data_IF_748559901094
#
_entry.id   IF_748559901094
#
_cell.length_a   1.000
_cell.length_b   1.000
_cell.length_c   1.000
_cell.angle_alpha   90.00
_cell.angle_beta   90.00
_cell.angle_gamma   90.00
#
_symmetry.space_group_name_H-M   'P 1'
#
loop_
_entity.id
_entity.type
_entity.pdbx_description
1 polymer ?
#
# COMPACT_ATOMS: atom_id res chain seq x y z
N UNK A 1 7.55 -5.23 14.14
CA UNK A 1 8.16 -4.28 13.43
C UNK A 1 8.11 -2.62 13.16
N UNK A 2 8.78 -1.88 13.25
CA UNK A 2 8.99 -0.49 13.21
C UNK A 2 9.10 -0.01 11.89
N UNK A 3 8.23 1.49 11.58
CA UNK A 3 8.23 1.89 10.80
C UNK A 3 8.99 2.01 9.75
N UNK A 4 10.47 2.55 9.87
CA UNK A 4 11.54 2.58 9.61
C UNK A 4 12.10 1.28 8.66
N UNK A 5 11.85 0.19 9.78
CA UNK A 5 12.29 -0.87 8.80
C UNK A 5 11.45 -1.54 8.03
N UNK A 6 9.83 -0.67 8.20
CA UNK A 6 8.65 -1.26 7.01
C UNK A 6 9.42 -0.51 5.73
N UNK A 7 9.41 0.61 5.89
CA UNK A 7 9.96 1.36 4.82
C UNK A 7 11.27 0.95 4.27
N UNK A 8 12.47 0.52 4.87
CA UNK A 8 13.39 0.57 4.12
C UNK A 8 13.37 -0.97 3.51
N UNK A 9 12.28 -2.11 4.19
CA UNK A 9 11.53 -3.46 3.69
C UNK A 9 11.03 -3.19 2.11
N UNK A 10 9.99 -1.86 2.28
CA UNK A 10 9.27 -1.70 1.43
C UNK A 10 10.29 -0.96 -0.32
N UNK A 11 11.42 -0.72 0.57
CA UNK A 11 12.14 -0.02 -0.47
C UNK A 11 12.74 -1.14 -0.96
N UNK A 12 13.51 -1.76 -0.60
CA UNK A 12 14.42 -2.96 -0.70
C UNK A 12 13.60 -3.63 -2.08
N UNK A 13 11.88 -4.18 -1.82
CA UNK A 13 11.59 -4.52 -2.49
C UNK A 13 10.96 -4.09 -3.82
N UNK A 14 10.80 -2.72 -3.75
CA UNK A 14 10.84 -2.52 -5.04
C UNK A 14 11.88 -1.73 -5.85
N UNK A 15 12.87 -1.93 -5.23
CA UNK A 15 14.17 -1.60 -6.19
C UNK A 15 14.50 -3.67 -6.56
N UNK A 16 14.24 -4.26 -5.94
CA UNK A 16 14.58 -5.62 -6.59
C UNK A 16 13.26 -6.19 -7.83
N UNK A 17 11.95 -5.37 -7.34
CA UNK A 17 11.04 -6.03 -8.10
C UNK A 17 11.26 -4.96 -9.41
N UNK A 18 11.87 -3.83 -9.90
CA UNK A 18 11.64 -2.71 -11.04
C UNK A 18 13.16 -2.77 -11.28
N UNK A 19 13.57 -2.66 -12.50
CA UNK A 19 14.78 -2.10 -12.81
C UNK A 19 15.29 -0.43 -12.88
N UNK A 20 16.31 0.13 -12.06
CA UNK A 20 16.37 1.26 -11.23
C UNK A 20 14.88 2.20 -11.41
N UNK A 21 13.88 2.19 -10.55
CA UNK A 21 12.86 2.58 -9.53
C UNK A 21 13.23 4.27 -9.75
N UNK A 22 12.43 5.25 -9.57
CA UNK A 22 12.48 6.03 -9.04
C UNK A 22 11.59 6.23 -7.82
N UNK A 23 12.81 6.78 -6.00
CA UNK A 23 12.10 6.24 -4.83
C UNK A 23 12.17 7.57 -4.15
N UNK A 24 11.27 7.79 -4.26
CA UNK A 24 10.71 9.35 -2.79
C UNK A 24 10.26 8.60 -1.46
N UNK A 25 11.03 9.13 -0.57
CA UNK A 25 10.51 8.55 0.66
C UNK A 25 10.42 10.04 1.18
N UNK A 26 9.20 10.42 2.54
CA UNK A 26 8.89 10.96 2.87
C UNK A 26 8.56 12.20 1.95
N UNK A 27 7.99 11.99 0.63
CA UNK A 27 7.93 12.78 -0.50
C UNK A 27 6.62 13.90 -0.42
N UNK A 28 7.17 15.74 -0.08
CA UNK A 28 6.14 16.04 0.50
C UNK A 28 4.58 16.65 -0.72
N UNK A 29 3.63 16.98 -0.01
CA UNK A 29 2.58 17.78 -1.19
C UNK A 29 2.24 18.75 -0.21
N UNK A 30 2.36 19.84 -0.84
CA UNK A 30 0.88 21.24 -0.31
C UNK A 30 0.12 21.65 -0.93
N UNK A 31 -0.64 21.53 -1.05
CA UNK A 31 -2.01 22.36 -2.01
C UNK A 31 -3.08 23.02 -0.84
N UNK A 32 -3.15 24.43 -0.81
CA UNK A 32 -3.93 25.26 -0.44
C UNK A 32 -3.68 25.34 1.06
N UNK A 33 -2.54 24.38 1.69
CA UNK A 33 -2.07 24.67 3.18
C UNK A 33 -2.53 23.47 3.40
N UNK A 34 -2.58 22.42 2.83
CA UNK A 34 -3.14 20.84 3.42
C UNK A 34 -1.60 20.39 2.94
N UNK A 35 -0.73 20.58 3.64
CA UNK A 35 0.33 20.07 3.77
C UNK A 35 0.51 18.57 4.79
N UNK A 36 1.55 17.81 3.70
CA UNK A 36 1.72 16.43 4.43
C UNK A 36 2.89 15.81 3.41
N UNK A 37 3.21 14.70 3.81
CA UNK A 37 4.08 13.73 2.79
C UNK A 37 3.57 12.24 2.56
N UNK A 38 3.93 11.63 1.52
CA UNK A 38 3.86 10.37 1.37
C UNK A 38 4.80 9.36 1.90
N UNK A 39 4.76 8.21 2.68
CA UNK A 39 5.42 7.44 3.31
C UNK A 39 7.11 7.14 2.25
N UNK A 40 6.19 6.53 1.24
CA UNK A 40 6.82 6.12 0.02
C UNK A 40 6.26 6.69 -1.39
N UNK A 41 7.04 7.10 -2.08
CA UNK A 41 6.37 7.22 -3.62
C UNK A 41 7.35 6.28 -4.29
N UNK A 42 6.92 5.56 -5.48
CA UNK A 42 7.73 4.95 -6.85
C UNK A 42 7.25 5.05 -7.68
N UNK A 43 8.50 5.19 -8.59
CA UNK A 43 7.94 5.34 -10.04
C UNK A 43 9.09 4.45 -10.87
N UNK A 44 8.28 3.66 -11.76
CA UNK A 44 8.80 2.89 -12.76
C UNK A 44 9.77 3.88 -14.24
N UNK A 45 10.57 2.76 -14.65
CA UNK A 45 10.63 3.68 -16.07
C UNK A 45 9.71 3.59 -17.45
N UNK A 46 10.05 4.31 -18.47
CA UNK A 46 9.03 3.97 -19.84
C UNK A 46 9.67 3.03 -20.48
N UNK A 47 8.92 2.07 -20.92
CA UNK A 47 7.98 2.61 -21.43
C UNK A 47 6.59 2.85 -20.58
N UNK A 48 6.42 1.56 -20.14
CA UNK A 48 4.98 2.01 -19.10
C UNK A 48 5.36 1.94 -17.41
N UNK A 49 5.22 3.46 -17.63
CA UNK A 49 5.21 4.25 -16.50
C UNK A 49 4.23 3.60 -15.32
N UNK A 50 4.83 3.56 -14.41
CA UNK A 50 3.17 2.69 -13.40
C UNK A 50 4.25 3.77 -12.30
N UNK A 51 3.19 4.76 -10.98
CA UNK A 51 2.99 5.33 -10.29
C UNK A 51 2.58 4.57 -8.54
N UNK A 52 3.65 4.74 -7.97
CA UNK A 52 2.76 3.65 -6.29
C UNK A 52 3.15 4.72 -5.81
N UNK A 53 1.99 5.24 -4.80
CA UNK A 53 1.50 6.17 -3.51
C UNK A 53 1.63 5.36 -2.49
N UNK A 54 2.55 5.17 -1.19
CA UNK A 54 2.55 3.36 -0.42
C UNK A 54 2.38 5.04 0.86
N UNK A 55 1.41 4.47 1.50
CA UNK A 55 1.04 5.00 3.36
C UNK A 55 1.79 3.65 3.90
N UNK A 56 2.30 3.46 4.71
CA UNK A 56 2.94 2.25 5.64
C UNK A 56 2.28 2.50 7.11
N UNK A 57 1.64 1.51 7.72
CA UNK A 57 1.13 1.20 8.75
C UNK A 57 2.00 0.13 9.26
N UNK A 58 2.60 0.18 10.50
CA UNK A 58 3.21 -0.78 11.52
C UNK A 58 2.97 -0.63 12.86
N UNK A 59 2.82 -1.17 13.92
CA UNK A 59 3.05 -1.53 15.24
C UNK A 59 2.42 -0.29 15.78
N UNK A 60 3.43 0.85 15.94
CA UNK A 60 3.31 2.38 16.66
C UNK A 60 2.31 3.15 16.24
N UNK A 61 2.13 2.63 14.71
CA UNK A 61 0.98 3.94 14.26
C UNK A 61 -0.23 2.76 14.50
N UNK A 62 -0.83 1.84 14.30
CA UNK A 62 -2.08 1.34 14.33
C UNK A 62 -2.21 1.55 15.98
N UNK A 63 -1.06 1.72 16.72
CA UNK A 63 -1.49 1.78 18.47
C UNK A 63 -1.93 3.12 18.41
N UNK A 64 -1.26 4.17 17.84
CA UNK A 64 -1.52 5.60 18.03
C UNK A 64 -2.54 5.89 17.13
N UNK A 65 -3.19 5.59 16.18
CA UNK A 65 -3.96 5.78 15.49
C UNK A 65 -5.63 5.35 16.23
N UNK A 66 -6.52 6.08 16.85
CA UNK A 66 -7.80 6.23 16.95
C UNK A 66 -8.76 5.57 16.23
N UNK A 67 -8.43 4.73 15.34
CA UNK A 67 -9.25 3.26 15.05
C UNK A 67 -8.94 3.15 13.45
N UNK A 68 -9.47 2.46 12.68
CA UNK A 68 -9.21 2.20 11.16
C UNK A 68 -9.72 3.78 10.46
N UNK A 69 -10.37 4.56 11.10
CA UNK A 69 -11.32 5.59 10.52
C UNK A 69 -9.78 6.46 10.30
N UNK A 70 -9.22 6.83 11.75
CA UNK A 70 -7.91 7.75 11.53
C UNK A 70 -7.03 7.76 10.53
N UNK A 71 -6.51 6.07 10.03
CA UNK A 71 -5.80 5.86 9.07
C UNK A 71 -6.41 6.12 7.73
N UNK A 72 -7.74 5.88 7.44
CA UNK A 72 -8.59 6.23 6.07
C UNK A 72 -7.89 7.20 6.19
N UNK A 73 -8.55 7.81 7.19
CA UNK A 73 -7.86 9.76 6.45
C UNK A 73 -7.02 10.28 6.38
N UNK A 74 -6.04 9.64 6.89
CA UNK A 74 -4.57 9.62 6.61
C UNK A 74 -4.11 9.60 4.81
N UNK A 75 -4.94 8.32 4.66
CA UNK A 75 -4.50 7.38 3.32
C UNK A 75 -5.42 8.51 2.24
N UNK A 76 -6.24 8.66 2.74
CA UNK A 76 -7.39 9.54 1.83
C UNK A 76 -6.94 10.85 1.45
N UNK A 77 -6.11 11.42 2.44
CA UNK A 77 -5.82 13.00 2.46
C UNK A 77 -3.96 12.61 1.38
N UNK A 78 -3.52 11.89 1.30
CA UNK A 78 -2.67 11.39 0.67
C UNK A 78 -2.78 11.25 -1.09
N UNK A 79 -4.09 10.45 -1.31
CA UNK A 79 -4.33 10.10 -2.39
C UNK A 79 -4.94 11.81 -2.94
N UNK A 80 -5.77 12.14 -2.09
CA UNK A 80 -6.54 13.68 -2.46
C UNK A 80 -5.63 15.05 -3.01
N UNK A 81 -4.40 14.80 -2.47
CA UNK A 81 -3.46 15.95 -2.50
C UNK A 81 -2.40 16.01 -2.92
N UNK A 82 -1.46 14.65 -2.97
CA UNK A 82 -0.06 14.91 -3.72
C UNK A 82 -0.18 15.17 -4.94
N UNK A 83 -1.40 14.87 -5.99
CA UNK A 83 -1.18 15.37 -7.69
C UNK A 83 -2.01 16.48 -7.50
N UNK A 84 -1.99 17.90 -6.73
CA UNK A 84 -2.72 19.00 -6.58
C UNK A 84 -1.70 19.96 -6.70
N UNK A 85 -0.56 20.00 -6.72
CA UNK A 85 0.67 20.82 -6.67
C UNK A 85 1.76 20.62 -6.15
N UNK A 86 3.17 20.76 -6.19
CA UNK A 86 3.69 21.63 -7.29
C UNK A 86 4.41 21.23 -8.50
N UNK A 87 4.62 19.99 -8.55
CA UNK A 87 4.18 19.28 -10.36
C UNK A 87 4.47 17.71 -10.07
N UNK A 88 4.10 17.48 -9.11
CA UNK A 88 4.01 15.79 -8.87
C UNK A 88 2.84 15.26 -10.12
N UNK A 89 3.12 15.33 -11.51
CA UNK A 89 2.30 15.47 -12.90
C UNK A 89 1.81 13.75 -13.74
N UNK A 90 0.48 13.57 -13.60
CA UNK A 90 0.11 12.15 -14.29
C UNK A 90 -0.12 12.51 -15.59
N UNK A 91 0.37 12.24 -16.37
CA UNK A 91 -0.03 12.44 -17.74
C UNK A 91 -0.47 11.12 -18.16
N UNK A 92 -2.00 11.48 -19.02
CA UNK A 92 -2.51 10.43 -19.98
C UNK A 92 -1.84 9.95 -20.77
N UNK A 93 -1.92 8.69 -20.33
CA UNK A 93 -1.17 7.77 -22.53
C UNK A 93 -2.61 7.15 -23.03
N UNK A 94 -2.91 8.04 -23.97
CA UNK A 94 -3.72 6.95 -25.21
C UNK A 94 -3.85 5.70 -24.95
N UNK A 95 -4.42 4.61 -24.64
CA UNK A 95 -4.46 3.63 -25.22
C UNK A 95 -4.22 2.78 -24.06
N UNK A 96 -3.78 2.70 -22.82
CA UNK A 96 -3.11 1.62 -21.63
C UNK A 96 -4.09 0.72 -21.48
N UNK A 97 -3.62 -0.40 -21.10
CA UNK A 97 -4.66 -1.17 -20.37
C UNK A 97 -3.83 -1.80 -18.81
N UNK A 98 -4.91 -1.33 -18.35
CA UNK A 98 -4.62 -1.43 -16.95
C UNK A 98 -3.76 -0.32 -16.03
N UNK A 99 -3.91 0.10 -14.72
CA UNK A 99 -3.86 1.26 -13.74
C UNK A 99 -2.31 2.12 -14.16
N UNK A 100 -2.39 3.42 -14.25
CA UNK A 100 -1.07 3.99 -14.40
C UNK A 100 -0.51 4.56 -12.93
N UNK A 101 -1.39 4.15 -11.89
CA UNK A 101 -1.29 4.61 -10.41
C UNK A 101 -1.89 3.63 -9.44
N UNK A 102 -1.03 3.01 -8.31
CA UNK A 102 -1.60 2.59 -7.30
C UNK A 102 -1.16 3.12 -6.21
N UNK A 103 -2.32 3.27 -5.14
CA UNK A 103 -2.84 4.03 -4.26
C UNK A 103 -2.57 3.17 -2.85
N UNK A 104 -2.00 2.75 -2.51
CA UNK A 104 -1.29 1.64 -1.31
C UNK A 104 -1.64 2.31 -0.14
N UNK A 105 -2.45 1.24 0.42
CA UNK A 105 -1.86 1.40 2.44
C UNK A 105 -1.74 -0.33 2.51
N UNK A 106 -0.35 -0.11 3.13
CA UNK A 106 0.19 -1.32 3.44
C UNK A 106 0.59 -1.41 5.10
N UNK A 107 0.34 -2.38 5.42
CA UNK A 107 0.22 -3.09 6.66
C UNK A 107 1.87 -3.82 6.99
N UNK A 108 2.49 -3.31 8.22
CA UNK A 108 3.21 -4.24 8.22
C UNK A 108 2.61 -6.01 8.54
N UNK A 109 3.17 -6.82 8.37
CA UNK A 109 3.20 -8.26 8.52
C UNK A 109 2.88 -8.44 9.94
N UNK A 110 2.53 -7.99 10.66
CA UNK A 110 2.54 -8.26 12.25
C UNK A 110 1.54 -8.31 12.82
N UNK A 111 1.07 -9.41 13.93
CA UNK A 111 -0.01 -9.63 14.45
C UNK A 111 -0.58 -8.95 15.38
N UNK A 112 -0.52 -7.62 15.47
CA UNK A 112 -1.38 -6.19 15.77
C UNK A 112 -1.62 -5.56 14.52
N UNK A 113 -1.22 -5.43 13.31
CA UNK A 113 -1.34 -4.89 12.27
C UNK A 113 -2.69 -6.01 11.67
N UNK A 114 -2.62 -7.06 11.88
CA UNK A 114 -3.74 -8.37 11.43
C UNK A 114 -5.03 -7.91 11.99
N UNK A 115 -4.77 -8.11 13.58
CA UNK A 115 -5.43 -8.25 14.51
C UNK A 115 -6.39 -6.97 14.19
N UNK A 116 -5.80 -5.50 13.64
CA UNK A 116 -6.40 -4.72 13.61
C UNK A 116 -7.37 -4.70 12.19
N UNK A 117 -6.62 -5.25 11.14
CA UNK A 117 -7.16 -5.54 9.66
C UNK A 117 -8.24 -6.02 9.94
N UNK A 118 -8.14 -7.37 10.56
CA UNK A 118 -9.19 -8.26 10.59
C UNK A 118 -10.20 -7.51 11.09
N UNK A 119 -10.34 -6.61 12.54
CA UNK A 119 -11.05 -6.14 13.69
C UNK A 119 -12.12 -5.01 12.78
N UNK A 120 -11.20 -4.37 11.57
CA UNK A 120 -11.84 -3.38 10.75
C UNK A 120 -12.13 -3.49 9.61
N UNK A 121 -12.03 -4.98 9.18
CA UNK A 121 -12.43 -5.68 7.83
C UNK A 121 -13.10 -5.20 6.80
N UNK A 122 -14.14 -5.06 7.72
CA UNK A 122 -15.84 -4.12 6.61
C UNK A 122 -15.41 -3.21 6.14
N UNK A 123 -14.72 -2.68 7.04
CA UNK A 123 -14.02 -0.73 6.46
C UNK A 123 -13.19 -0.91 5.54
N UNK A 124 -12.05 -1.35 5.58
CA UNK A 124 -11.43 -1.41 4.57
C UNK A 124 -11.45 -2.08 3.74
N UNK A 125 -12.52 -3.30 3.42
CA UNK A 125 -12.73 -3.99 2.34
C UNK A 125 -13.88 -3.07 1.50
N UNK A 126 -14.56 -2.24 2.06
CA UNK A 126 -15.28 -1.15 1.67
C UNK A 126 -14.74 -0.15 0.82
N UNK A 127 -13.77 -0.26 0.33
CA UNK A 127 -12.83 0.69 -0.33
C UNK A 127 -12.68 0.29 -1.50
N UNK A 128 -13.75 1.04 -2.64
CA UNK A 128 -13.69 0.59 -3.76
C UNK A 128 -11.98 0.70 -4.48
N UNK A 129 -11.43 -0.88 -5.22
CA UNK A 129 -10.21 -0.86 -5.32
C UNK A 129 -9.99 0.28 -6.95
N UNK A 130 -11.18 0.30 -7.92
CA UNK A 130 -11.33 0.98 -8.84
C UNK A 130 -11.49 2.50 -8.67
N UNK A 131 -10.38 3.29 -9.19
CA UNK A 131 -10.70 4.86 -9.21
C UNK A 131 -9.65 5.48 -10.33
N UNK A 132 -10.42 6.80 -10.64
CA UNK A 132 -9.62 7.79 -11.25
C UNK A 132 -8.92 9.26 -10.57
N UNK A 133 -8.00 9.47 -10.63
CA UNK A 133 -6.89 10.54 -10.02
C UNK A 133 -6.70 11.51 -11.41
N UNK A 134 -7.06 12.92 -11.43
CA UNK A 134 -7.01 13.69 -13.01
C UNK A 134 -7.55 12.56 -13.98
N UNK A 135 -8.38 11.98 -13.95
CA UNK A 135 -8.72 11.13 -15.42
C UNK A 135 -8.13 9.92 -15.79
N UNK A 136 -7.24 9.87 -14.75
CA UNK A 136 -5.97 8.64 -15.23
C UNK A 136 -6.76 7.79 -14.06
N UNK A 137 -6.52 6.07 -15.09
CA UNK A 137 -7.41 5.01 -14.42
C UNK A 137 -5.94 4.65 -13.01
N UNK A 138 -6.30 4.29 -12.21
CA UNK A 138 -5.78 4.13 -10.97
C UNK A 138 -6.72 3.10 -10.05
N UNK A 139 -5.89 2.22 -8.99
CA UNK A 139 -5.96 1.35 -8.20
C UNK A 139 -5.73 1.43 -6.86
N UNK A 140 -6.57 1.18 -5.89
CA UNK A 140 -6.75 1.11 -4.39
C UNK A 140 -6.40 -0.19 -4.19
N UNK A 141 -5.27 -0.60 -2.79
CA UNK A 141 -4.66 -1.65 -2.28
C UNK A 141 -4.74 -1.03 -0.94
N UNK A 142 -5.57 -1.73 0.07
CA UNK A 142 -5.03 -2.07 1.50
C UNK A 142 -4.52 -3.23 1.14
N UNK A 143 -3.64 -3.66 1.68
CA UNK A 143 -2.82 -5.06 1.86
C UNK A 143 -1.87 -5.00 2.99
N UNK A 144 -0.66 -6.25 2.94
CA UNK A 144 0.21 -6.82 3.33
C UNK A 144 1.47 -7.01 2.47
N UNK A 145 2.33 -6.48 2.71
CA UNK A 145 3.34 -7.26 2.06
C UNK A 145 3.78 -8.35 2.03
N UNK A 146 3.72 -10.16 0.82
CA UNK A 146 3.63 -10.99 1.31
C UNK A 146 5.17 -11.76 0.87
N UNK A 147 5.78 -10.91 -0.12
CA UNK A 147 6.93 -11.55 -0.25
C UNK A 147 8.20 -10.09 0.37
N UNK A 148 8.42 -9.67 1.59
CA UNK A 148 9.71 -8.94 1.67
C UNK A 148 10.95 -9.33 1.84
N UNK A 149 10.71 -10.69 2.07
CA UNK A 149 12.03 -11.26 2.27
C UNK A 149 12.52 -12.12 1.36
N UNK A 150 11.74 -12.01 -0.05
CA UNK A 150 11.87 -13.07 -1.22
C UNK A 150 11.47 -12.34 -2.46
N UNK A 151 12.11 -10.67 -2.22
CA UNK A 151 11.35 -9.61 -3.25
C UNK A 151 12.48 -9.85 -4.71
N UNK A 152 13.70 -10.36 -4.42
CA UNK A 152 14.11 -10.74 -5.58
C UNK A 152 14.40 -11.60 -5.94
N UNK A 153 13.48 -12.51 -5.39
CA UNK A 153 13.48 -14.17 -6.28
C UNK A 153 11.93 -14.02 -6.75
N UNK A 154 11.16 -12.57 -6.75
CA UNK A 154 9.70 -12.59 -7.42
C UNK A 154 9.42 -11.33 -7.92
N UNK A 155 8.06 -11.15 -8.22
CA UNK A 155 7.57 -9.11 -8.68
C UNK A 155 7.16 -8.97 -7.27
N UNK A 156 6.32 -7.65 -7.15
CA UNK A 156 5.93 -7.39 -6.06
C UNK A 156 4.54 -8.21 -5.92
N UNK A 157 4.75 -8.60 -4.44
CA UNK A 157 4.04 -9.26 -4.00
C UNK A 157 2.76 -8.30 -2.81
N UNK A 158 1.72 -8.30 -3.12
CA UNK A 158 0.99 -7.80 -2.20
C UNK A 158 -0.49 -9.02 -2.03
N UNK A 159 -1.12 -9.12 -0.63
CA UNK A 159 -1.77 -9.78 -0.28
C UNK A 159 -3.41 -8.69 0.06
N UNK A 160 -3.96 -8.29 -0.69
CA UNK A 160 -5.06 -7.11 -0.64
C UNK A 160 -6.64 -7.46 0.19
N UNK A 161 -6.81 -6.69 1.14
CA UNK A 161 -7.94 -6.91 1.60
C UNK A 161 -9.48 -6.16 0.95
N UNK A 162 -8.66 -5.27 0.65
CA UNK A 162 -10.07 -4.91 -0.47
C UNK A 162 -10.09 -5.21 -2.18
N UNK A 163 -9.70 -6.11 -2.18
CA UNK A 163 -9.79 -7.33 -3.62
C UNK A 163 -10.99 -8.53 -3.07
N UNK A 164 -10.81 -8.96 -4.34
CA UNK A 164 -11.92 -10.10 -4.54
C UNK A 164 -11.55 -10.97 -3.38
N UNK A 165 -10.91 -10.94 -2.22
CA UNK A 165 -10.61 -12.05 -1.56
C UNK A 165 -10.46 -11.25 0.24
N UNK A 166 -11.38 -11.68 0.81
CA UNK A 166 -11.54 -11.21 1.84
C UNK A 166 -10.62 -11.71 2.98
N UNK A 167 -10.00 -10.95 4.27
CA UNK A 167 -9.40 -11.39 4.92
C UNK A 167 -10.19 -12.31 5.99
N UNK A 168 -10.12 -13.36 6.77
CA UNK A 168 -10.90 -14.28 7.62
C UNK A 168 -11.87 -15.16 6.37
N UNK A 169 -11.14 -15.56 5.58
CA UNK A 169 -11.67 -16.03 4.21
C UNK A 169 -10.58 -17.41 4.14
N UNK A 170 -10.95 -18.82 4.00
CA UNK A 170 -10.02 -19.59 3.48
C UNK A 170 -9.18 -19.57 2.24
N UNK A 171 -10.12 -18.37 1.00
CA UNK A 171 -9.73 -18.25 -0.09
C UNK A 171 -8.55 -17.12 -0.02
N UNK A 172 -8.64 -16.05 1.62
CA UNK A 172 -7.42 -15.28 1.67
C UNK A 172 -6.34 -16.53 2.61
N UNK A 173 -6.65 -17.24 3.70
CA UNK A 173 -5.84 -18.05 3.99
C UNK A 173 -4.55 -18.87 2.90
N UNK A 174 -5.17 -19.42 1.83
CA UNK A 174 -4.98 -20.00 0.68
C UNK A 174 -3.88 -19.24 -0.06
N UNK A 175 -3.86 -17.83 -0.61
CA UNK A 175 -3.16 -16.83 -0.81
C UNK A 175 -2.29 -16.39 -0.35
N UNK A 176 -1.73 -16.78 1.07
CA UNK A 176 -0.83 -16.38 1.47
C UNK A 176 0.52 -17.39 1.55
N UNK A 177 1.16 -16.71 1.32
CA UNK A 177 2.69 -17.82 1.28
C UNK A 177 2.82 -17.92 2.35
N UNK A 178 3.33 -19.46 2.12
CA UNK A 178 3.87 -20.21 3.47
C UNK A 178 4.94 -19.92 4.04
N UNK A 179 5.30 -20.02 4.73
CA UNK A 179 6.55 -19.49 5.75
C UNK A 179 6.70 -18.25 5.80
N UNK A 180 5.68 -17.07 4.99
CA UNK A 180 5.71 -15.69 4.76
C UNK A 180 5.80 -15.35 6.60
N UNK A 181 6.38 -14.20 7.01
CA UNK A 181 6.22 -12.95 7.64
C UNK A 181 4.33 -12.98 7.91
N UNK A 182 3.77 -12.86 6.69
CA UNK A 182 1.94 -12.60 7.11
C UNK A 182 1.67 -14.16 7.64
N UNK A 183 2.26 -15.23 7.29
CA UNK A 183 1.70 -16.50 7.10
C UNK A 183 1.71 -16.73 9.00
N UNK A 184 3.27 -16.25 9.77
CA UNK A 184 3.54 -15.97 11.33
C UNK A 184 2.43 -15.17 12.00
N UNK A 185 2.62 -13.53 11.47
CA UNK A 185 1.77 -12.87 12.18
C UNK A 185 0.04 -13.11 12.33
N UNK A 186 -0.21 -14.29 11.16
CA UNK A 186 -1.70 -14.61 11.53
C UNK A 186 -2.03 -15.59 12.26
N UNK A 187 -0.84 -16.77 12.25
CA UNK A 187 -0.91 -17.61 13.43
C UNK A 187 -0.92 -16.18 14.45
N UNK A 188 -0.40 -16.11 14.90
CA UNK A 188 -0.02 -15.41 16.36
C UNK A 188 -1.27 -14.34 16.82
N UNK A 189 -1.57 -14.22 15.64
CA UNK A 189 -3.00 -13.31 16.07
C UNK A 189 -4.40 -13.52 16.16
N UNK A 190 -3.94 -15.02 15.97
CA UNK A 190 -5.32 -16.00 16.09
C UNK A 190 -6.81 -15.61 15.91
N UNK A 191 -6.63 -14.86 14.74
CA UNK A 191 -7.70 -14.33 14.29
C UNK A 191 -8.80 -15.63 13.02
N UNK A 192 -9.19 -16.04 13.35
CA UNK A 192 -10.60 -16.88 12.06
C UNK A 192 -10.94 -16.21 11.46
#
# INVERSE_FOLDING_TARGET
MREDELATAAVEHFEAAFEGPEIGLEEPYDHYGNRGSVDLYVRTKPPERIEYLVELKADPAVRMAGGANEILRQYRRMERYFYEDDAHDLRKRLGREGPALYLLLLFAPTARCVEHVHEHRRLYGSIDADVSVDGVPATRKVAFLTNLDDAAAGGLGFLSVNGGVEIGSTAFEDAVPDGSRLAEALREADVE
#
